data_IF_762163236510
#
_entry.id   IF_762163236510
#
_cell.length_a   1.000
_cell.length_b   1.000
_cell.length_c   1.000
_cell.angle_alpha   90.00
_cell.angle_beta   90.00
_cell.angle_gamma   90.00
#
_symmetry.space_group_name_H-M   'P 1'
#
loop_
_entity.id
_entity.type
_entity.pdbx_description
1 polymer ?
#
# COMPACT_ATOMS: atom_id res chain seq x y z
N UNK A 1 -7.45 -3.44 15.22
CA UNK A 1 -8.35 -2.75 13.58
C UNK A 1 -7.24 -2.24 12.83
N UNK A 2 -7.74 -2.81 11.31
CA UNK A 2 -6.74 -2.61 10.41
C UNK A 2 -7.07 -0.86 9.50
N UNK A 3 -5.37 0.21 9.89
CA UNK A 3 -6.56 1.61 9.51
C UNK A 3 -7.08 1.68 8.35
N UNK A 4 -6.77 1.14 7.36
CA UNK A 4 -7.14 0.98 6.22
C UNK A 4 -8.44 0.89 5.79
N UNK A 5 -9.39 0.25 7.03
CA UNK A 5 -10.72 -0.12 6.54
C UNK A 5 -11.79 0.90 8.18
N UNK A 6 -10.84 1.71 8.73
CA UNK A 6 -11.49 2.67 9.73
C UNK A 6 -12.46 3.52 9.34
N UNK A 7 -13.46 3.46 10.24
CA UNK A 7 -14.62 4.59 9.71
C UNK A 7 -14.30 5.95 9.09
N UNK A 8 -13.31 6.31 9.43
CA UNK A 8 -12.82 7.80 8.83
C UNK A 8 -12.81 7.86 7.21
N UNK A 9 -11.87 6.55 7.15
CA UNK A 9 -11.09 5.83 5.97
C UNK A 9 -12.26 5.75 5.20
N UNK A 10 -12.86 5.51 5.26
CA UNK A 10 -14.19 4.57 4.65
C UNK A 10 -15.52 5.86 4.29
N UNK A 11 -15.70 6.40 5.20
CA UNK A 11 -16.25 7.83 4.97
C UNK A 11 -15.27 8.59 3.95
N UNK A 12 -14.26 9.03 3.88
CA UNK A 12 -13.54 9.87 3.26
C UNK A 12 -13.80 9.12 1.80
N UNK A 13 -13.29 7.96 1.20
CA UNK A 13 -13.76 7.49 -0.04
C UNK A 13 -14.86 7.70 -0.56
N UNK A 14 -15.73 6.96 0.06
CA UNK A 14 -17.33 7.13 -0.16
C UNK A 14 -17.38 8.81 -0.55
N UNK A 15 -17.15 10.05 0.44
CA UNK A 15 -17.02 11.64 -0.51
C UNK A 15 -16.37 11.04 -1.38
N UNK A 16 -15.11 10.94 -1.63
CA UNK A 16 -14.25 11.29 -2.94
C UNK A 16 -14.82 10.23 -4.18
N UNK A 17 -15.85 9.74 -3.85
CA UNK A 17 -16.41 8.36 -4.71
C UNK A 17 -15.62 7.74 -5.31
N UNK A 18 -14.63 7.13 -4.52
CA UNK A 18 -13.83 5.87 -5.40
C UNK A 18 -14.43 4.51 -4.88
N UNK A 19 -14.15 3.92 -5.93
CA UNK A 19 -14.51 2.29 -5.60
C UNK A 19 -13.08 1.86 -5.27
N UNK A 20 -13.52 0.89 -4.17
CA UNK A 20 -12.65 -0.04 -3.79
C UNK A 20 -12.93 -1.27 -3.53
N UNK A 21 -11.80 -1.95 -4.60
CA UNK A 21 -12.26 -3.15 -5.30
C UNK A 21 -11.49 -4.23 -3.66
N UNK A 22 -12.49 -5.30 -3.90
CA UNK A 22 -12.70 -6.12 -2.63
C UNK A 22 -11.44 -6.87 -2.95
N UNK A 23 -10.21 -7.14 -1.44
CA UNK A 23 -9.32 -7.85 -1.38
C UNK A 23 -9.05 -8.56 -0.52
N UNK A 24 -8.85 -10.13 -0.54
CA UNK A 24 -8.38 -10.98 0.55
C UNK A 24 -7.49 -10.88 1.17
N UNK A 25 -7.74 -10.97 2.52
CA UNK A 25 -6.94 -10.92 3.80
C UNK A 25 -5.62 -11.36 3.23
N UNK A 26 -4.31 -10.62 3.40
CA UNK A 26 -3.10 -11.16 3.71
C UNK A 26 -2.98 -11.34 1.49
N UNK A 27 -2.99 -11.48 0.49
CA UNK A 27 -2.96 -11.45 -1.06
C UNK A 27 -1.61 -10.40 -1.28
N UNK A 28 -0.50 -10.43 -0.63
CA UNK A 28 0.67 -9.63 -1.30
C UNK A 28 0.62 -9.91 -2.85
N UNK A 29 0.57 -11.44 -3.09
CA UNK A 29 1.37 -11.67 -4.61
C UNK A 29 -0.13 -11.15 -5.76
N UNK A 30 -1.43 -10.68 -4.86
CA UNK A 30 -2.23 -9.46 -5.35
C UNK A 30 -2.08 -8.43 -5.66
N UNK A 31 -1.20 -7.88 -5.29
CA UNK A 31 -0.91 -5.90 -5.02
C UNK A 31 0.52 -5.81 -5.92
N UNK A 32 0.01 -4.94 -6.99
CA UNK A 32 1.32 -4.87 -7.75
C UNK A 32 1.99 -3.76 -7.20
N UNK A 33 1.70 -3.05 -6.25
CA UNK A 33 2.72 -2.57 -5.46
C UNK A 33 3.80 -3.19 -4.48
N UNK A 34 3.38 -4.53 -4.27
CA UNK A 34 4.24 -5.36 -3.36
C UNK A 34 4.48 -6.59 -4.55
N UNK A 35 4.25 -7.33 -5.14
CA UNK A 35 5.24 -7.62 -6.17
C UNK A 35 5.88 -7.39 -7.57
N UNK A 36 5.55 -6.10 -7.53
CA UNK A 36 6.37 -5.41 -8.80
C UNK A 36 7.22 -4.30 -8.25
N UNK A 37 6.18 -3.46 -7.31
CA UNK A 37 7.02 -2.10 -7.43
C UNK A 37 8.15 -1.98 -6.00
N UNK A 38 7.95 -2.77 -5.22
CA UNK A 38 8.76 -2.67 -3.95
C UNK A 38 9.47 -3.56 -4.33
N UNK A 39 9.46 -4.67 -4.60
CA UNK A 39 11.06 -5.58 -5.22
C UNK A 39 11.77 -4.39 -5.86
N UNK A 40 11.60 -4.27 -6.76
CA UNK A 40 12.43 -3.04 -7.52
C UNK A 40 12.93 -2.43 -6.78
N UNK A 41 12.39 -1.86 -5.98
CA UNK A 41 12.24 -0.32 -5.44
C UNK A 41 13.64 -1.10 -4.15
N UNK A 42 13.49 -2.14 -2.99
CA UNK A 42 14.64 -2.91 -2.34
C UNK A 42 15.56 -3.23 -3.12
N UNK A 43 15.82 -3.88 -4.42
CA UNK A 43 17.21 -3.93 -5.07
C UNK A 43 17.76 -2.14 -5.13
N UNK A 44 17.23 -1.31 -5.70
CA UNK A 44 17.85 0.17 -5.46
C UNK A 44 18.16 0.58 -4.22
N UNK A 45 17.12 0.61 -3.19
CA UNK A 45 17.70 0.90 -1.89
C UNK A 45 18.70 -0.10 -0.79
N UNK A 46 18.63 -1.23 -1.14
CA UNK A 46 19.74 -2.16 -1.07
C UNK A 46 21.08 -1.51 -1.24
N UNK A 47 21.37 -0.52 -2.37
CA UNK A 47 22.20 0.17 -2.26
C UNK A 47 22.90 1.20 -2.17
N UNK A 48 21.90 2.30 -1.65
CA UNK A 48 21.63 3.41 -1.08
C UNK A 48 21.74 3.86 0.31
N UNK A 49 22.71 4.49 0.94
CA UNK A 49 23.10 4.47 1.89
C UNK A 49 22.22 6.02 2.52
N UNK A 50 21.05 6.13 2.80
CA UNK A 50 20.54 7.40 3.77
C UNK A 50 21.51 7.98 4.79
N UNK A 51 21.79 9.14 4.35
CA UNK A 51 22.72 9.70 5.76
C UNK A 51 21.66 10.59 6.48
N UNK A 52 21.41 10.14 7.69
CA UNK A 52 21.21 11.00 8.64
C UNK A 52 21.43 12.54 8.75
N UNK A 53 20.16 13.82 8.73
CA UNK A 53 21.02 14.96 9.19
C UNK A 53 20.82 15.00 10.37
#
# INVERSE_FOLDING_TARGET
>A
TRPYVAPRTKSLLHHSKWEVPDHPVYSLDLVPSDYHLFVKLKGFFGRTMFRRK
#
